data_IF_840157096528
#
_entry.id   IF_840157096528
#
_cell.length_a   1.000
_cell.length_b   1.000
_cell.length_c   1.000
_cell.angle_alpha   90.00
_cell.angle_beta   90.00
_cell.angle_gamma   90.00
#
_symmetry.space_group_name_H-M   'P 1'
#
loop_
_entity.id
_entity.type
_entity.pdbx_description
1 polymer ?
#
# COMPACT_ATOMS: atom_id res chain seq x y z
N UNK A 1 0.00 -10.79 -2.11
CA UNK A 1 -1.10 -10.83 -2.90
C UNK A 1 -2.04 -12.16 -1.99
N UNK A 2 -1.89 -12.17 -0.60
CA UNK A 2 -2.18 -13.32 0.51
C UNK A 2 -3.64 -13.99 0.44
N UNK A 3 -4.18 -13.00 0.55
CA UNK A 3 -6.07 -13.32 0.24
C UNK A 3 -6.70 -13.67 -0.61
N UNK A 4 -6.33 -13.46 -1.93
CA UNK A 4 -6.39 -14.28 -2.85
C UNK A 4 -6.13 -15.52 -3.61
N UNK A 5 -5.46 -16.08 -3.16
CA UNK A 5 -4.70 -17.65 -2.88
C UNK A 5 -5.36 -18.27 -1.47
N UNK A 6 -6.16 -17.71 -0.39
CA UNK A 6 -6.71 -17.97 0.42
C UNK A 6 -8.20 -18.15 0.07
N UNK A 7 -8.79 -17.35 -0.87
CA UNK A 7 -10.28 -17.53 -1.14
C UNK A 7 -10.16 -18.47 -2.64
N UNK A 8 -9.21 -18.75 -3.38
CA UNK A 8 -9.20 -19.96 -4.13
C UNK A 8 -8.81 -21.16 -3.61
N UNK A 9 -8.53 -21.90 -2.36
CA UNK A 9 -8.37 -22.90 -1.54
C UNK A 9 -9.76 -22.87 -1.19
N UNK A 10 -10.73 -22.14 -0.58
CA UNK A 10 -11.74 -22.50 -0.10
C UNK A 10 -12.85 -23.15 -1.17
N UNK A 11 -13.60 -23.99 -0.38
CA UNK A 11 -14.32 -24.96 -1.15
C UNK A 11 -15.38 -23.92 -1.46
N UNK A 12 -15.94 -24.45 -2.80
CA UNK A 12 -17.02 -23.68 -3.78
C UNK A 12 -18.62 -24.00 -3.67
N UNK A 13 -18.55 -24.60 -2.42
CA UNK A 13 -20.20 -24.51 -2.19
C UNK A 13 -19.53 -23.25 -1.37
N UNK A 14 -18.76 -22.94 -0.45
CA UNK A 14 -18.29 -22.01 0.77
C UNK A 14 -18.56 -20.76 0.16
N UNK A 15 -17.50 -20.79 -1.25
CA UNK A 15 -17.09 -19.33 -1.67
C UNK A 15 -17.73 -19.79 -3.09
N UNK A 16 -18.71 -19.59 -3.81
CA UNK A 16 -19.09 -20.06 -5.20
C UNK A 16 -18.84 -18.45 -5.90
N UNK A 17 -18.32 -17.47 -5.70
CA UNK A 17 -18.62 -16.27 -6.72
C UNK A 17 -16.97 -15.75 -6.14
N UNK A 18 -15.90 -16.75 -5.55
CA UNK A 18 -14.58 -16.68 -5.05
C UNK A 18 -14.83 -14.56 -4.36
N UNK A 19 -15.43 -14.14 -3.64
CA UNK A 19 -15.54 -12.86 -2.88
C UNK A 19 -15.71 -13.72 -1.52
N UNK A 20 -15.23 -12.75 -0.49
CA UNK A 20 -15.47 -12.55 0.97
C UNK A 20 -16.87 -12.42 1.21
N UNK A 21 -17.87 -13.26 1.96
CA UNK A 21 -19.08 -12.72 2.44
C UNK A 21 -19.04 -12.37 3.70
N UNK A 22 -20.05 -12.03 4.21
CA UNK A 22 -20.13 -12.16 5.74
C UNK A 22 -19.71 -13.11 6.50
N UNK A 23 -20.78 -14.15 6.26
CA UNK A 23 -20.37 -15.72 6.75
C UNK A 23 -18.80 -15.89 6.53
N UNK A 24 -18.42 -16.31 5.37
CA UNK A 24 -17.22 -16.30 5.26
C UNK A 24 -16.34 -15.35 6.18
N UNK A 25 -16.40 -14.11 6.46
CA UNK A 25 -15.16 -13.37 7.39
C UNK A 25 -15.76 -13.51 8.57
N UNK A 26 -16.89 -14.19 9.10
CA UNK A 26 -16.98 -14.42 10.32
C UNK A 26 -16.19 -15.45 10.95
N UNK A 27 -16.24 -16.75 10.25
CA UNK A 27 -15.19 -17.62 10.60
C UNK A 27 -13.72 -17.26 10.91
N UNK A 28 -13.47 -16.90 11.79
CA UNK A 28 -12.06 -16.29 12.61
C UNK A 28 -10.89 -17.26 12.35
N UNK A 29 -11.36 -18.74 11.99
CA UNK A 29 -9.94 -19.78 11.50
C UNK A 29 -9.43 -19.39 10.29
N UNK A 30 -10.20 -18.72 9.69
CA UNK A 30 -9.95 -18.37 7.78
C UNK A 30 -9.08 -17.09 7.53
N UNK A 31 -9.20 -16.13 8.67
CA UNK A 31 -8.50 -14.95 8.94
C UNK A 31 -8.62 -13.80 7.99
N UNK A 32 -10.31 -13.93 7.51
CA UNK A 32 -10.73 -13.33 6.05
C UNK A 32 -11.28 -12.10 6.40
N UNK A 33 -11.27 -11.53 7.84
CA UNK A 33 -11.97 -10.39 8.44
C UNK A 33 -12.07 -8.96 7.82
N UNK A 34 -13.02 -7.92 7.29
CA UNK A 34 -12.47 -7.44 6.37
C UNK A 34 -11.36 -6.28 6.61
N UNK A 35 -10.80 -5.69 5.97
CA UNK A 35 -10.02 -4.87 6.66
C UNK A 35 -10.33 -3.35 5.68
N UNK A 36 -9.72 -2.36 6.95
CA UNK A 36 -10.47 -1.09 6.65
C UNK A 36 -9.38 -0.47 6.57
N UNK A 37 -8.84 0.49 5.73
CA UNK A 37 -8.45 1.98 5.45
C UNK A 37 -8.81 2.67 5.66
N UNK A 38 -8.82 3.78 6.38
CA UNK A 38 -9.40 4.81 6.98
C UNK A 38 -8.04 6.23 6.57
N UNK A 39 -8.30 7.10 6.05
CA UNK A 39 -7.44 8.17 5.62
C UNK A 39 -8.14 9.08 5.63
N UNK A 40 -7.49 9.65 6.78
CA UNK A 40 -8.27 11.62 7.13
C UNK A 40 -7.05 12.09 6.37
N UNK A 41 -7.88 13.42 5.46
CA UNK A 41 -7.20 14.35 5.09
C UNK A 41 -6.65 13.87 3.47
N UNK A 42 -7.08 12.91 3.33
CA UNK A 42 -6.86 11.92 1.76
C UNK A 42 -5.67 12.79 1.04
N UNK A 43 -5.88 13.84 0.27
CA UNK A 43 -5.30 14.94 -0.39
C UNK A 43 -4.23 15.27 0.14
N UNK A 44 -3.46 15.17 1.35
CA UNK A 44 -2.15 14.87 1.75
C UNK A 44 -1.17 13.45 1.62
N UNK A 45 -2.01 12.92 1.76
CA UNK A 45 -1.42 11.46 0.78
C UNK A 45 -0.83 11.64 -0.42
N UNK A 46 -2.06 11.93 -1.51
CA UNK A 46 -2.30 11.75 -2.71
C UNK A 46 -0.91 13.03 -3.62
N UNK A 47 -1.13 14.20 -2.49
CA UNK A 47 -0.24 15.40 -3.16
C UNK A 47 0.92 15.32 -2.69
N UNK A 48 1.37 14.43 -2.08
CA UNK A 48 2.36 13.66 -1.14
C UNK A 48 3.94 13.69 -2.91
N UNK A 49 4.73 14.62 -2.82
CA UNK A 49 5.66 14.91 -3.88
C UNK A 49 6.11 13.98 -4.53
N UNK A 50 6.82 13.01 -3.32
CA UNK A 50 7.49 11.17 -3.32
C UNK A 50 6.21 9.92 -3.47
N UNK A 51 5.20 10.05 -3.16
CA UNK A 51 4.81 8.59 -2.68
C UNK A 51 2.95 9.19 -3.00
N UNK A 52 2.62 10.32 -3.61
CA UNK A 52 1.39 10.33 -4.10
C UNK A 52 0.97 9.74 -4.98
N UNK A 53 1.61 9.70 -6.24
CA UNK A 53 1.42 8.80 -7.03
C UNK A 53 1.65 7.21 -7.08
N UNK A 54 2.30 6.87 -6.27
CA UNK A 54 1.98 5.34 -6.02
C UNK A 54 0.77 5.20 -5.22
N UNK A 55 0.93 5.90 -4.00
CA UNK A 55 -0.62 5.99 -3.22
C UNK A 55 -2.01 5.75 -4.02
N UNK A 56 -1.89 6.68 -5.09
CA UNK A 56 -3.13 6.84 -6.43
C UNK A 56 -3.13 5.79 -6.63
N UNK A 57 -2.06 4.95 -7.30
CA UNK A 57 -2.38 3.91 -8.02
C UNK A 57 -2.87 2.47 -7.27
N UNK A 58 -2.31 2.58 -5.87
CA UNK A 58 -2.52 1.37 -5.20
C UNK A 58 -3.84 1.65 -4.76
N UNK A 59 -4.75 2.77 -4.42
CA UNK A 59 -5.64 2.82 -3.62
C UNK A 59 -6.75 2.80 -5.02
N UNK A 60 -6.31 3.01 -6.31
CA UNK A 60 -7.45 3.33 -7.07
C UNK A 60 -7.35 0.99 -7.78
N UNK A 61 -6.06 0.66 -7.48
CA UNK A 61 -6.22 -1.23 -7.41
C UNK A 61 -6.86 -1.42 -6.64
N UNK A 62 -6.90 -0.98 -5.14
CA UNK A 62 -7.57 -1.47 -4.21
C UNK A 62 -9.14 -1.22 -4.14
N UNK A 63 -9.52 0.12 -4.99
CA UNK A 63 -10.81 0.26 -5.07
C UNK A 63 -11.74 -0.97 -6.11
N UNK A 64 -11.19 -1.27 -7.44
CA UNK A 64 -11.08 -2.17 -8.31
C UNK A 64 -11.19 -3.78 -7.84
N UNK A 65 -10.47 -4.02 -7.14
CA UNK A 65 -10.37 -5.25 -6.57
C UNK A 65 -10.75 -5.99 -5.19
N UNK A 66 -10.64 -4.78 -4.22
CA UNK A 66 -10.93 -4.68 -2.90
C UNK A 66 -12.07 -5.43 -2.07
N UNK A 67 -13.06 -5.02 -3.35
CA UNK A 67 -14.79 -5.36 -2.67
C UNK A 67 -14.60 -7.05 -2.71
N UNK A 68 -14.35 -7.68 -3.54
CA UNK A 68 -14.07 -9.50 -3.69
C UNK A 68 -13.64 -9.74 -2.54
N UNK A 69 -12.47 -9.16 -2.37
CA UNK A 69 -11.07 -9.11 -1.39
C UNK A 69 -11.33 -8.86 -0.18
N UNK A 70 -12.46 -8.37 0.36
CA UNK A 70 -13.27 -7.85 1.59
C UNK A 70 -12.41 -6.48 2.05
N UNK A 71 -11.52 -5.85 1.14
CA UNK A 71 -10.63 -4.66 1.28
C UNK A 71 -11.79 -3.62 1.15
N UNK A 72 -11.60 -2.68 2.16
CA UNK A 72 -12.17 -1.00 2.08
C UNK A 72 -11.25 -0.44 2.37
N UNK A 73 -11.68 1.04 1.59
CA UNK A 73 -10.95 1.87 1.98
C UNK A 73 -12.19 3.07 2.02
N UNK A 74 -11.58 4.03 3.32
CA UNK A 74 -12.77 5.25 3.49
C UNK A 74 -11.77 6.10 3.74
N UNK A 75 -11.97 7.61 2.25
CA UNK A 75 -10.95 8.69 1.98
C UNK A 75 -11.78 9.89 2.33
N UNK A 76 -11.42 10.68 3.59
CA UNK A 76 -12.10 11.53 3.76
C UNK A 76 -11.25 13.25 3.64
N UNK A 77 -11.69 14.22 3.25
CA UNK A 77 -11.05 15.44 3.12
C UNK A 77 -12.09 16.76 2.96
N UNK A 78 -11.27 17.58 3.48
CA UNK A 78 -11.82 18.86 3.86
C UNK A 78 -12.26 19.80 2.52
N UNK A 79 -10.97 19.78 1.49
CA UNK A 79 -11.25 20.60 0.37
C UNK A 79 -11.13 19.41 -0.50
N UNK A 80 -12.15 19.39 -1.07
CA UNK A 80 -12.54 19.38 -2.30
C UNK A 80 -11.60 19.81 -3.89
N UNK A 81 -10.52 19.45 -3.67
CA UNK A 81 -10.13 20.16 -4.90
C UNK A 81 -9.84 18.93 -6.51
N UNK A 82 -9.40 19.65 -7.53
CA UNK A 82 -9.20 18.59 -8.81
C UNK A 82 -8.20 17.41 -8.48
N UNK A 83 -7.24 18.35 -7.44
CA UNK A 83 -6.08 17.67 -6.99
C UNK A 83 -6.05 16.34 -5.84
N UNK A 84 -7.06 16.66 -5.11
CA UNK A 84 -7.24 16.17 -3.98
C UNK A 84 -7.94 14.58 -4.22
N UNK A 85 -8.56 13.91 -4.96
CA UNK A 85 -8.73 12.92 -5.65
C UNK A 85 -8.28 12.39 -7.09
N UNK A 86 -7.49 12.13 -7.22
CA UNK A 86 -7.32 11.55 -8.59
C UNK A 86 -8.57 10.71 -9.00
N UNK A 87 -8.31 11.21 -10.76
CA UNK A 87 -9.62 10.67 -11.20
C UNK A 87 -10.01 9.16 -11.22
N UNK A 88 -8.67 8.35 -11.28
CA UNK A 88 -8.85 6.86 -11.42
C UNK A 88 -9.55 6.19 -10.01
N UNK A 89 -9.57 7.44 -8.39
CA UNK A 89 -10.05 6.48 -7.69
C UNK A 89 -11.24 7.53 -7.46
N UNK A 90 -12.11 8.32 -7.57
CA UNK A 90 -13.69 9.33 -7.51
C UNK A 90 -14.32 8.66 -8.63
N UNK A 91 -13.37 8.01 -9.92
CA UNK A 91 -14.28 7.39 -10.77
C UNK A 91 -14.66 5.71 -10.24
N UNK A 92 -14.44 5.50 -9.16
CA UNK A 92 -14.39 3.99 -9.10
C UNK A 92 -15.03 4.21 -7.41
N UNK A 93 -15.07 4.97 -6.91
CA UNK A 93 -15.77 5.01 -5.59
C UNK A 93 -17.07 5.16 -5.59
N UNK A 94 -17.79 4.19 -5.36
CA UNK A 94 -19.57 3.95 -5.96
C UNK A 94 -20.37 4.52 -4.23
N UNK A 95 -19.77 4.85 -3.09
CA UNK A 95 -20.51 5.03 -1.97
C UNK A 95 -20.26 6.23 -1.89
N UNK A 96 -20.96 7.65 -1.61
CA UNK A 96 -20.19 8.61 -1.57
C UNK A 96 -20.95 9.30 -0.46
N UNK A 97 -20.25 10.56 0.37
CA UNK A 97 -20.88 10.96 1.80
C UNK A 97 -20.80 12.23 1.58
N UNK A 98 -21.41 13.41 1.21
CA UNK A 98 -21.35 14.64 1.44
C UNK A 98 -22.06 15.58 2.25
N UNK A 99 -20.76 16.18 3.92
CA UNK A 99 -21.37 16.82 4.34
C UNK A 99 -21.72 18.36 3.85
N UNK A 100 -22.21 19.68 4.80
CA UNK A 100 -21.98 20.60 3.84
C UNK A 100 -20.74 21.27 3.35
N UNK A 101 -21.00 21.45 1.74
CA UNK A 101 -19.99 22.56 1.30
C UNK A 101 -20.25 23.45 0.23
N UNK A 102 -19.28 24.38 0.24
CA UNK A 102 -19.35 26.19 0.15
C UNK A 102 -20.41 26.20 -1.22
N UNK A 103 -20.02 25.33 -2.34
CA UNK A 103 -20.73 25.79 -3.55
C UNK A 103 -20.93 24.29 -4.38
N UNK A 104 -20.95 24.63 -5.40
CA UNK A 104 -21.33 23.56 -6.43
C UNK A 104 -20.49 22.46 -7.27
N UNK A 105 -19.09 23.32 -7.01
CA UNK A 105 -17.77 22.59 -7.95
C UNK A 105 -17.45 21.25 -6.83
N UNK A 106 -17.81 21.87 -5.39
CA UNK A 106 -17.03 21.09 -4.13
C UNK A 106 -17.95 19.85 -4.26
N UNK A 107 -19.43 20.16 -4.70
CA UNK A 107 -20.76 19.44 -4.09
C UNK A 107 -20.80 18.45 -5.31
N UNK A 108 -20.62 18.38 -6.63
CA UNK A 108 -20.33 17.82 -7.63
C UNK A 108 -19.06 16.94 -7.86
N UNK A 109 -18.06 17.20 -7.39
CA UNK A 109 -16.85 16.45 -6.70
C UNK A 109 -17.35 15.49 -5.93
N UNK A 110 -17.84 15.48 -4.56
CA UNK A 110 -18.08 14.10 -3.69
C UNK A 110 -18.89 13.68 -4.40
N UNK A 111 -19.76 14.45 -4.81
CA UNK A 111 -21.78 13.41 -4.93
C UNK A 111 -21.62 12.92 -6.44
N UNK A 112 -21.08 13.46 -7.30
CA UNK A 112 -20.66 12.96 -8.78
C UNK A 112 -21.02 14.11 -9.52
N UNK A 113 -20.47 14.16 -11.23
CA UNK A 113 -20.92 15.12 -12.25
C UNK A 113 -22.15 15.35 -11.92
N UNK A 114 -22.80 16.45 -12.12
CA UNK A 114 -24.12 17.03 -12.14
C UNK A 114 -24.85 17.24 -11.12
N UNK A 115 -25.05 15.89 -9.77
CA UNK A 115 -25.32 16.10 -8.38
C UNK A 115 -26.15 17.71 -8.11
N UNK A 116 -25.54 18.45 -7.88
CA UNK A 116 -25.96 19.47 -8.06
C UNK A 116 -27.44 20.31 -9.12
N UNK A 117 -27.00 20.09 -10.38
CA UNK A 117 -28.16 20.53 -10.82
C UNK A 117 -29.45 19.12 -11.12
N UNK A 118 -29.05 18.02 -10.65
CA UNK A 118 -30.13 16.99 -9.95
C UNK A 118 -30.56 17.23 -8.74
N UNK A 119 -30.63 18.47 -8.31
CA UNK A 119 -30.99 18.91 -6.40
C UNK A 119 -30.11 18.02 -5.60
N UNK A 120 -29.40 16.97 -5.84
CA UNK A 120 -28.71 16.74 -4.48
C UNK A 120 -27.48 18.17 -3.99
N UNK A 121 -27.98 18.83 -3.55
CA UNK A 121 -27.55 19.60 -2.45
C UNK A 121 -26.96 20.01 -1.59
N UNK A 122 -25.66 19.20 -1.31
CA UNK A 122 -25.06 19.71 0.20
C UNK A 122 -25.03 21.12 0.82
N UNK A 123 -24.70 21.76 -0.88
CA UNK A 123 -24.32 23.49 -0.29
C UNK A 123 -26.02 23.87 0.42
N UNK A 124 -26.95 23.63 0.29
CA UNK A 124 -28.14 23.98 0.95
C UNK A 124 -27.78 23.49 2.45
N UNK A 125 -27.42 22.56 3.12
CA UNK A 125 -27.23 22.54 4.75
C UNK A 125 -26.73 23.75 5.20
N UNK A 126 -27.39 23.86 6.96
CA UNK A 126 -26.97 25.42 7.52
C UNK A 126 -25.82 24.69 7.97
N UNK A 127 -24.86 25.90 8.41
CA UNK A 127 -23.55 25.07 9.34
C UNK A 127 -24.29 25.05 10.96
N UNK A 128 -24.06 24.28 11.92
CA UNK A 128 -24.13 24.51 13.20
C UNK A 128 -25.90 23.62 13.44
N UNK A 129 -26.82 24.21 12.68
CA UNK A 129 -27.94 23.41 12.94
C UNK A 129 -28.32 22.47 12.39
N UNK A 130 -27.93 22.05 10.84
CA UNK A 130 -27.89 20.90 10.10
C UNK A 130 -26.20 20.04 10.73
N UNK A 131 -25.77 20.26 11.49
CA UNK A 131 -24.39 19.41 11.91
C UNK A 131 -24.34 18.36 12.17
N UNK A 132 -23.96 17.17 10.82
CA UNK A 132 -24.01 15.59 11.10
C UNK A 132 -25.07 15.31 9.57
N UNK A 133 -25.99 16.40 9.50
CA UNK A 133 -26.40 16.02 7.88
C UNK A 133 -25.79 16.11 7.18
N UNK A 134 -26.04 15.05 5.92
CA UNK A 134 -25.10 14.80 5.00
C UNK A 134 -26.10 13.81 3.69
N UNK A 135 -25.80 13.94 2.39
CA UNK A 135 -26.14 13.47 1.60
C UNK A 135 -25.36 12.19 1.48
N UNK A 136 -25.93 10.81 1.37
CA UNK A 136 -25.53 9.43 1.46
C UNK A 136 -25.65 9.46 -0.46
N UNK A 137 -24.78 8.86 -1.37
CA UNK A 137 -25.14 8.31 -2.56
C UNK A 137 -24.59 7.40 -2.41
N UNK A 138 -25.21 6.31 -3.58
CA UNK A 138 -24.74 5.26 -3.87
C UNK A 138 -24.97 3.35 -3.05
N UNK A 139 -25.37 3.76 -1.55
CA UNK A 139 -25.80 2.99 -0.78
C UNK A 139 -27.66 2.73 -0.77
N UNK A 140 -27.76 3.27 -1.45
CA UNK A 140 -29.57 3.82 -1.93
C UNK A 140 -29.71 3.76 -3.14
N UNK A 141 -30.62 3.11 -3.89
CA UNK A 141 -31.22 3.87 -5.38
C UNK A 141 -31.15 5.27 -5.76
N UNK A 142 -31.94 5.80 -4.87
CA UNK A 142 -31.59 7.77 -5.07
C UNK A 142 -30.93 8.10 -3.86
N UNK A 143 -30.16 9.18 -4.01
CA UNK A 143 -29.62 10.05 -3.09
C UNK A 143 -30.16 10.03 -1.77
N UNK A 144 -29.41 9.80 -0.51
CA UNK A 144 -30.70 10.37 0.73
C UNK A 144 -30.13 10.95 1.60
N UNK A 145 -31.14 12.33 2.66
CA UNK A 145 -30.09 12.89 3.54
C UNK A 145 -29.80 11.50 4.87
N UNK A 146 -28.98 11.78 5.19
CA UNK A 146 -29.14 10.70 6.35
C UNK A 146 -28.14 11.84 7.67
N UNK A 147 -28.41 11.30 8.45
CA UNK A 147 -27.50 12.28 10.12
C UNK A 147 -26.87 11.04 10.89
N UNK A 148 -25.59 11.80 10.48
CA UNK A 148 -24.73 10.84 11.03
C UNK A 148 -24.69 11.07 13.02
N UNK A 149 -24.45 10.13 13.79
CA UNK A 149 -23.96 9.96 15.35
C UNK A 149 -22.65 11.57 15.43
N UNK A 150 -23.24 11.58 16.45
CA UNK A 150 -22.10 12.69 17.28
C UNK A 150 -21.60 12.07 18.07
N UNK A 151 -20.07 12.26 18.48
CA UNK A 151 -19.15 11.76 19.42
C UNK A 151 -18.65 12.78 20.00
N UNK A 152 -18.40 13.02 21.35
CA UNK A 152 -17.46 13.77 21.80
C UNK A 152 -15.84 13.64 22.01
N UNK A 153 -15.26 14.36 22.16
CA UNK A 153 -13.77 14.32 22.72
C UNK A 153 -13.65 13.17 23.39
N UNK A 154 -14.40 12.94 24.71
CA UNK A 154 -14.85 11.92 25.88
C UNK A 154 -15.17 10.72 25.20
N UNK A 155 -16.21 10.67 24.80
CA UNK A 155 -16.85 9.66 24.53
C UNK A 155 -15.99 8.89 23.52
N UNK A 156 -15.21 9.74 22.53
CA UNK A 156 -14.10 8.85 21.54
C UNK A 156 -13.06 8.32 22.26
N UNK A 157 -12.35 9.02 23.36
CA UNK A 157 -11.62 8.40 24.24
C UNK A 157 -11.99 7.18 25.19
N UNK A 158 -12.78 7.31 25.48
CA UNK A 158 -13.52 6.72 26.25
C UNK A 158 -13.57 4.91 25.21
N UNK A 159 -14.06 5.28 23.71
CA UNK A 159 -14.29 4.56 22.54
C UNK A 159 -12.46 3.64 22.86
N UNK A 160 -11.64 4.44 22.27
CA UNK A 160 -10.24 4.25 21.99
C UNK A 160 -9.80 3.79 23.03
N UNK A 161 -9.67 3.69 24.17
CA UNK A 161 -8.93 3.18 25.57
C UNK A 161 -9.91 2.09 25.19
N UNK A 162 -10.97 1.64 25.53
CA UNK A 162 -11.59 -0.04 24.77
C UNK A 162 -11.07 -0.92 24.21
N UNK A 163 -11.03 -0.25 22.99
CA UNK A 163 -10.53 -0.43 22.06
C UNK A 163 -8.93 -0.78 22.25
N UNK A 164 -8.47 -0.43 22.64
CA UNK A 164 -6.76 -0.39 22.40
C UNK A 164 -6.12 -1.77 23.89
N UNK A 165 -7.55 -1.76 24.74
CA UNK A 165 -7.45 -2.84 25.85
C UNK A 165 -7.47 -3.91 25.40
N UNK A 166 -8.55 -4.13 24.25
CA UNK A 166 -8.88 -5.62 23.35
C UNK A 166 -7.87 -6.10 23.10
N UNK A 167 -6.88 -5.08 22.28
CA UNK A 167 -6.10 -5.09 21.16
C UNK A 167 -4.93 -5.70 21.78
N UNK A 168 -4.58 -5.11 23.06
CA UNK A 168 -3.44 -5.27 24.02
C UNK A 168 -3.74 -6.78 24.34
N UNK A 169 -4.52 -6.97 25.12
CA UNK A 169 -5.31 -8.45 25.66
C UNK A 169 -4.31 -9.76 24.22
N UNK A 170 -5.22 -9.16 23.53
CA UNK A 170 -4.63 -10.22 22.30
C UNK A 170 -3.41 -10.25 21.24
N UNK A 171 -2.63 -9.44 21.93
CA UNK A 171 -1.35 -8.96 21.59
C UNK A 171 -1.35 -8.48 19.48
N UNK A 172 -2.38 -7.23 19.18
CA UNK A 172 -2.55 -7.11 18.25
C UNK A 172 -2.30 -5.99 18.02
N UNK A 173 -1.86 -5.37 18.74
CA UNK A 173 -1.26 -3.84 18.97
C UNK A 173 0.33 -3.68 17.88
N UNK A 174 -0.12 -2.77 17.02
CA UNK A 174 1.37 -2.75 15.86
C UNK A 174 1.47 -1.18 15.76
N UNK A 175 2.44 -0.50 14.97
CA UNK A 175 2.85 0.62 14.83
C UNK A 175 2.71 1.74 16.17
N UNK A 176 2.68 2.91 16.00
CA UNK A 176 2.41 4.07 16.82
C UNK A 176 1.74 3.60 18.29
N UNK A 177 0.58 2.36 18.26
CA UNK A 177 0.02 1.84 19.35
C UNK A 177 1.09 1.15 20.16
N UNK A 178 2.03 0.74 19.67
CA UNK A 178 2.92 0.03 20.40
C UNK A 178 4.22 0.87 21.55
N UNK A 179 3.83 2.34 20.65
CA UNK A 179 4.83 2.88 20.74
C UNK A 179 6.17 2.97 19.69
N UNK A 180 6.02 2.28 18.75
CA UNK A 180 7.16 2.13 17.68
C UNK A 180 6.46 3.74 17.13
N UNK A 181 7.73 4.28 17.15
CA UNK A 181 7.54 5.91 16.16
C UNK A 181 7.29 5.36 14.88
N UNK A 182 6.79 5.95 13.47
CA UNK A 182 6.36 5.83 12.13
C UNK A 182 8.31 5.55 12.02
N UNK A 183 8.85 4.32 11.23
CA UNK A 183 9.73 4.32 10.61
C UNK A 183 9.93 4.80 10.05
N UNK A 184 11.08 6.28 9.94
CA UNK A 184 11.21 7.13 8.91
C UNK A 184 11.92 5.54 7.95
N UNK A 185 11.44 5.68 6.85
CA UNK A 185 11.78 4.97 5.88
C UNK A 185 12.83 5.44 5.47
N UNK A 186 14.15 5.22 6.52
CA UNK A 186 15.29 5.52 6.17
C UNK A 186 16.14 3.98 5.19
N UNK A 187 14.90 2.79 4.82
CA UNK A 187 15.34 1.50 3.98
C UNK A 187 15.87 2.71 2.44
N UNK A 188 16.62 2.54 1.99
CA UNK A 188 16.56 3.34 0.32
C UNK A 188 15.67 2.64 -0.48
N UNK A 189 14.92 3.47 -1.74
CA UNK A 189 13.77 3.34 -2.23
C UNK A 189 14.24 1.84 -3.22
N UNK A 190 14.97 0.88 -2.76
CA UNK A 190 15.73 -0.23 -3.87
C UNK A 190 15.55 -0.90 -3.19
N UNK A 191 15.58 -2.50 -3.72
CA UNK A 191 16.37 -3.58 -2.88
C UNK A 191 17.40 -4.65 -3.50
N UNK A 192 18.40 -4.03 -2.65
CA UNK A 192 20.02 -4.06 -3.35
C UNK A 192 19.99 -5.46 -3.90
N UNK A 193 19.21 -6.73 -2.93
CA UNK A 193 19.61 -7.97 -3.77
C UNK A 193 18.37 -8.20 -4.76
N UNK A 194 17.43 -7.67 -4.95
CA UNK A 194 16.20 -7.82 -5.77
C UNK A 194 17.47 -7.00 -7.24
N UNK A 195 18.36 -6.37 -7.19
CA UNK A 195 18.66 -5.02 -8.28
C UNK A 195 19.94 -6.24 -8.51
N UNK A 196 20.32 -6.53 -7.71
CA UNK A 196 21.75 -7.48 -8.38
C UNK A 196 21.50 -8.83 -8.83
N UNK A 197 19.93 -9.39 -8.24
CA UNK A 197 19.29 -10.57 -9.32
C UNK A 197 19.31 -10.38 -10.42
N UNK A 198 18.49 -9.07 -10.52
CA UNK A 198 18.12 -8.66 -12.17
C UNK A 198 19.09 -8.38 -12.96
N UNK A 199 20.06 -7.90 -12.25
CA UNK A 199 21.68 -7.83 -13.16
C UNK A 199 22.74 -8.64 -12.93
N UNK A 200 22.13 -10.06 -12.73
CA UNK A 200 23.04 -10.99 -12.93
C UNK A 200 22.14 -12.17 -13.01
N UNK A 201 21.78 -12.51 -14.30
CA UNK A 201 20.72 -13.49 -15.09
C UNK A 201 21.60 -14.94 -14.74
N UNK A 202 20.28 -16.13 -14.57
CA UNK A 202 20.41 -17.10 -14.41
C UNK A 202 21.65 -17.81 -15.15
N UNK A 203 21.98 -17.81 -16.22
CA UNK A 203 23.10 -17.79 -17.23
C UNK A 203 24.63 -17.64 -16.39
N UNK A 204 24.83 -16.40 -15.52
CA UNK A 204 25.79 -16.63 -15.06
C UNK A 204 26.03 -16.94 -13.50
N UNK A 205 26.54 -17.99 -13.12
CA UNK A 205 26.52 -18.75 -12.20
C UNK A 205 27.85 -17.92 -11.13
N UNK A 206 28.75 -17.33 -11.80
CA UNK A 206 29.67 -16.47 -10.84
C UNK A 206 29.75 -15.15 -12.06
N UNK A 207 30.05 -14.05 -11.45
CA UNK A 207 29.95 -12.73 -11.43
C UNK A 207 31.23 -11.83 -10.84
N UNK A 208 31.97 -11.11 -11.78
CA UNK A 208 32.58 -9.93 -10.99
C UNK A 208 31.91 -8.44 -10.51
N UNK A 209 32.21 -8.24 -9.12
CA UNK A 209 31.58 -7.12 -8.47
C UNK A 209 31.56 -6.10 -9.07
N UNK A 210 32.97 -5.46 -10.39
CA UNK A 210 32.96 -4.76 -10.87
C UNK A 210 31.90 -4.45 -11.94
N UNK A 211 31.61 -5.89 -12.78
CA UNK A 211 30.50 -6.21 -13.78
C UNK A 211 29.54 -5.51 -13.26
N UNK A 212 28.97 -6.06 -11.46
CA UNK A 212 27.69 -5.66 -11.01
C UNK A 212 27.43 -4.10 -10.94
N UNK A 213 28.72 -3.98 -10.44
CA UNK A 213 28.14 -2.38 -10.24
C UNK A 213 28.00 -1.57 -11.49
N UNK A 214 28.65 -2.13 -12.45
CA UNK A 214 28.16 -1.37 -14.00
C UNK A 214 27.09 -1.34 -14.04
N UNK A 215 26.66 -2.82 -14.26
CA UNK A 215 24.97 -2.57 -14.59
C UNK A 215 24.25 -2.19 -13.63
N UNK A 216 24.37 -2.32 -11.99
CA UNK A 216 23.75 -1.57 -11.46
C UNK A 216 23.54 -0.24 -11.38
N UNK A 217 24.43 0.24 -11.78
CA UNK A 217 25.02 1.85 -12.67
C UNK A 217 23.87 2.04 -13.81
N UNK A 218 23.87 1.36 -15.01
CA UNK A 218 22.83 1.02 -15.83
C UNK A 218 21.09 1.08 -15.37
N UNK A 219 21.19 0.11 -14.62
CA UNK A 219 19.79 -0.41 -13.78
C UNK A 219 18.97 0.96 -12.82
N UNK A 220 19.70 1.70 -12.01
CA UNK A 220 19.51 2.65 -11.49
C UNK A 220 20.59 4.01 -11.10
N UNK A 221 20.82 4.63 -12.56
CA UNK A 221 21.94 5.99 -12.26
C UNK A 221 21.70 6.56 -10.98
N UNK A 222 20.76 6.90 -10.67
CA UNK A 222 20.23 7.62 -9.40
C UNK A 222 21.02 7.31 -7.94
N UNK A 223 20.93 5.57 -8.03
CA UNK A 223 21.23 5.15 -7.01
C UNK A 223 22.92 4.45 -7.33
N UNK A 224 23.16 4.01 -8.23
CA UNK A 224 24.09 2.92 -8.28
C UNK A 224 25.17 4.17 -8.93
N UNK A 225 25.11 4.68 -9.79
CA UNK A 225 25.93 5.55 -10.78
C UNK A 225 27.77 5.59 -10.12
N UNK A 226 27.72 5.69 -9.00
CA UNK A 226 28.87 5.94 -8.35
C UNK A 226 29.93 4.66 -7.92
N UNK A 227 29.06 3.70 -8.07
CA UNK A 227 29.82 2.30 -7.33
C UNK A 227 30.41 1.84 -8.62
N UNK A 228 31.35 1.19 -7.66
CA UNK A 228 32.80 0.12 -7.43
C UNK A 228 32.57 -1.18 -7.45
N UNK A 229 33.27 -1.96 -7.92
CA UNK A 229 33.17 -3.36 -7.65
C UNK A 229 33.03 -3.63 -5.62
N UNK A 230 34.21 -2.80 -5.29
CA UNK A 230 34.34 -2.39 -3.60
C UNK A 230 32.93 -2.17 -2.91
N UNK A 231 32.17 -1.39 -3.57
CA UNK A 231 30.73 -0.73 -3.35
C UNK A 231 29.55 -2.02 -3.27
N UNK A 232 29.58 -3.00 -3.89
CA UNK A 232 29.05 -3.93 -4.26
C UNK A 232 29.51 -4.93 -3.26
N UNK A 233 30.75 -5.17 -2.60
CA UNK A 233 31.39 -6.31 -2.06
C UNK A 233 30.84 -5.20 -0.02
N UNK A 234 31.15 -4.30 0.02
CA UNK A 234 30.69 -3.79 0.88
C UNK A 234 29.09 -3.70 1.21
N UNK A 235 28.50 -3.53 0.29
CA UNK A 235 27.06 -3.71 0.68
C UNK A 235 26.04 -4.88 0.61
N UNK A 236 27.13 -6.48 -0.20
CA UNK A 236 26.74 -7.43 0.00
C UNK A 236 27.21 -8.12 1.03
N UNK A 237 27.85 -7.64 1.93
CA UNK A 237 28.24 -8.19 3.01
C UNK A 237 27.59 -8.36 4.37
N UNK A 238 26.59 -7.40 4.82
CA UNK A 238 25.75 -7.57 6.13
C UNK A 238 24.50 -8.56 5.22
N UNK A 239 24.37 -8.94 4.81
CA UNK A 239 23.29 -9.80 3.56
C UNK A 239 23.92 -11.32 4.10
N UNK A 240 25.38 -11.88 4.11
CA UNK A 240 26.11 -12.66 4.56
C UNK A 240 26.40 -13.36 3.20
N UNK A 241 26.31 -12.41 2.07
CA UNK A 241 26.81 -13.45 0.92
C UNK A 241 28.31 -12.61 0.86
N UNK A 242 29.02 -13.74 0.85
CA UNK A 242 30.80 -13.98 0.65
C UNK A 242 31.14 -13.36 -0.74
N UNK A 243 31.97 -12.57 -0.72
CA UNK A 243 32.83 -12.10 -1.93
C UNK A 243 33.85 -13.40 -1.75
N UNK A 244 34.41 -13.72 -3.38
CA UNK A 244 35.55 -14.67 -3.37
C UNK A 244 36.05 -14.69 -4.51
N UNK A 245 37.34 -14.98 -4.87
CA UNK A 245 37.96 -14.81 -6.05
C UNK A 245 37.65 -16.03 -7.13
N UNK A 246 36.85 -15.07 -8.41
CA UNK A 246 36.55 -15.17 -9.35
C UNK A 246 36.92 -15.51 -10.65
N UNK A 247 37.31 -16.74 -11.29
CA UNK A 247 38.03 -16.76 -12.38
C UNK A 247 37.06 -16.52 -13.97
N UNK A 248 36.85 -15.61 -15.07
CA UNK A 248 36.63 -15.03 -15.66
C UNK A 248 36.99 -14.70 -16.79
N UNK A 249 36.96 -13.81 -17.84
CA UNK A 249 37.40 -13.79 -19.04
C UNK A 249 37.01 -12.03 -19.13
N UNK A 250 38.20 -11.39 -19.47
CA UNK A 250 37.83 -10.06 -19.53
C UNK A 250 37.27 -9.19 -20.72
N UNK A 251 37.25 -8.32 -21.22
CA UNK A 251 36.15 -7.77 -22.41
C UNK A 251 37.30 -8.42 -23.91
N UNK A 252 38.57 -7.85 -23.25
CA UNK A 252 40.17 -8.65 -24.54
C UNK A 252 40.19 -9.49 -24.21
N UNK A 253 39.41 -10.42 -24.19
CA UNK A 253 39.55 -11.70 -24.06
C UNK A 253 41.13 -12.58 -23.05
N UNK A 254 41.20 -12.06 -22.05
CA UNK A 254 42.33 -12.36 -20.74
C UNK A 254 41.51 -13.26 -19.81
N UNK A 255 42.16 -14.34 -19.33
CA UNK A 255 41.56 -15.00 -18.59
C UNK A 255 42.13 -14.42 -17.22
N UNK A 256 41.15 -13.91 -16.43
CA UNK A 256 42.11 -13.81 -14.62
C UNK A 256 41.08 -14.03 -13.56
N UNK A 257 41.37 -13.69 -12.60
CA UNK A 257 40.40 -13.66 -11.77
C UNK A 257 40.32 -12.40 -10.81
N UNK A 258 38.96 -12.10 -10.42
CA UNK A 258 38.44 -10.76 -9.74
C UNK A 258 37.69 -11.35 -8.50
N UNK A 259 37.73 -10.15 -7.58
CA UNK A 259 36.53 -10.40 -6.70
C UNK A 259 34.89 -10.26 -7.18
N UNK A 260 34.24 -11.38 -6.41
CA UNK A 260 32.71 -11.97 -7.47
C UNK A 260 32.36 -12.25 -6.43
N UNK A 261 31.26 -12.40 -6.71
CA UNK A 261 30.22 -13.40 -6.14
C UNK A 261 29.32 -14.79 -6.63
N UNK A 262 28.96 -15.47 -6.18
CA UNK A 262 28.27 -17.03 -7.04
C UNK A 262 26.82 -16.65 -6.41
N UNK A 263 26.25 -16.64 -8.08
CA UNK A 263 24.65 -16.15 -8.08
C UNK A 263 24.10 -17.49 -6.92
N UNK A 264 24.35 -18.56 -6.76
CA UNK A 264 23.14 -19.38 -5.60
C UNK A 264 23.42 -18.74 -4.09
N UNK A 265 24.53 -18.14 -3.84
CA UNK A 265 24.61 -17.42 -2.72
C UNK A 265 23.64 -16.58 -2.31
N UNK A 266 23.31 -15.72 -3.20
CA UNK A 266 22.35 -14.27 -3.51
C UNK A 266 21.18 -15.12 -3.84
N UNK A 267 21.03 -16.20 -4.01
CA UNK A 267 19.17 -16.50 -4.10
C UNK A 267 18.84 -17.46 -3.18
N UNK A 268 19.66 -18.31 -2.36
CA UNK A 268 19.85 -18.78 -1.38
C UNK A 268 19.46 -17.63 0.06
N UNK A 269 19.59 -16.31 -0.43
CA UNK A 269 20.05 -15.00 1.17
C UNK A 269 18.16 -14.71 0.72
N UNK A 270 18.17 -14.27 -0.76
CA UNK A 270 16.87 -13.73 -1.40
C UNK A 270 15.91 -15.07 -0.83
N UNK A 271 15.25 -16.27 -0.59
CA UNK A 271 14.69 -17.10 -0.30
C UNK A 271 14.57 -17.18 0.95
N UNK A 272 15.48 -17.40 2.07
CA UNK A 272 15.85 -17.08 3.17
C UNK A 272 15.22 -15.80 3.91
N UNK A 273 15.55 -14.66 3.20
CA UNK A 273 14.99 -13.52 3.64
C UNK A 273 13.42 -13.24 3.57
N UNK A 274 12.86 -13.77 2.70
CA UNK A 274 11.70 -13.57 1.99
C UNK A 274 10.50 -15.38 3.13
N UNK A 275 11.34 -16.08 3.15
CA UNK A 275 10.46 -16.90 4.27
C UNK A 275 10.72 -16.51 5.71
N UNK A 276 11.40 -15.64 6.21
CA UNK A 276 11.52 -15.08 7.26
C UNK A 276 10.34 -13.66 7.49
N UNK A 277 10.15 -13.29 6.14
CA UNK A 277 9.11 -12.19 5.83
C UNK A 277 7.74 -12.54 5.82
N UNK A 278 7.58 -14.05 5.76
CA UNK A 278 6.43 -14.70 5.69
C UNK A 278 6.04 -15.71 7.22
N UNK A 279 6.97 -15.48 7.78
CA UNK A 279 6.70 -16.11 9.44
C UNK A 279 6.51 -14.89 10.50
N UNK A 280 6.61 -13.88 9.92
CA UNK A 280 6.34 -12.57 11.07
C UNK A 280 5.55 -11.67 10.48
#
# INVERSE_FOLDING_TARGET
MRRAAAIKKLPRDLCPDKRITRAIADKRSLKLWPLVGVFDECQNLFAHPKYGKQAGDDAEFIIKLGRALGVILVLATQRPDKDSLPTGISGNVSIRFALKVAGQVENDMILGTSAYKNGVRATSFRPEIDAGNGYLAGATALPVVVRTAYLDDHATHAIAQRAYALRKAEGTLSGHALGEDPEAVTGPSYDLLADVAAVVPPSEERVWNERIAARLAELRPEVYGGWKGENVTSALKPHGIKTRDVAGTTDDGTRTTRRGIVRADLTKTIAERDEKRGAA
#
